data_IF_368452204405
#
_entry.id   IF_368452204405
#
_cell.length_a   1.000
_cell.length_b   1.000
_cell.length_c   1.000
_cell.angle_alpha   90.00
_cell.angle_beta   90.00
_cell.angle_gamma   90.00
#
_symmetry.space_group_name_H-M   'P 1'
#
loop_
_entity.id
_entity.type
_entity.pdbx_description
1 polymer ?
#
# COMPACT_ATOMS: atom_id res chain seq x y z
N UNK A 1 30.59 12.62 -8.18
CA UNK A 1 30.57 11.86 -7.01
C UNK A 1 32.03 10.91 -6.31
N UNK A 2 32.61 12.06 -6.79
CA UNK A 2 34.66 11.31 -5.96
C UNK A 2 34.53 12.52 -4.65
N UNK A 3 33.99 13.36 -4.78
CA UNK A 3 34.06 14.44 -3.52
C UNK A 3 33.97 13.48 -1.64
N UNK A 4 33.25 12.32 -1.79
CA UNK A 4 33.45 11.32 -0.19
C UNK A 4 34.18 10.98 -0.22
N UNK A 5 34.36 10.10 -1.36
CA UNK A 5 35.89 8.63 -1.20
C UNK A 5 37.06 9.19 -0.78
N UNK A 6 37.43 9.96 -0.53
CA UNK A 6 38.84 10.41 -0.57
C UNK A 6 38.70 10.79 1.39
N UNK A 7 37.85 11.68 1.67
CA UNK A 7 37.32 11.60 2.94
C UNK A 7 37.42 10.16 3.75
N UNK A 8 36.64 9.33 2.92
CA UNK A 8 36.44 7.98 4.04
C UNK A 8 37.91 7.48 4.02
N UNK A 9 38.65 7.07 2.88
CA UNK A 9 39.67 6.55 2.79
C UNK A 9 40.81 7.01 3.53
N UNK A 10 40.63 8.24 4.06
CA UNK A 10 41.92 8.92 4.56
C UNK A 10 41.52 8.31 6.34
N UNK A 11 40.29 7.62 7.08
CA UNK A 11 40.05 7.39 7.90
C UNK A 11 40.88 6.21 8.53
N UNK A 12 41.68 6.64 9.77
CA UNK A 12 42.34 5.33 10.09
C UNK A 12 41.35 3.84 10.63
N UNK A 13 41.68 2.86 10.21
CA UNK A 13 41.44 1.55 10.86
C UNK A 13 41.56 1.46 12.53
N UNK A 14 40.42 1.47 13.41
CA UNK A 14 40.30 1.13 14.49
C UNK A 14 39.86 2.69 15.08
N UNK A 15 39.56 3.69 14.15
CA UNK A 15 38.96 5.22 14.53
C UNK A 15 37.31 5.09 14.44
N UNK A 16 36.99 5.67 15.40
CA UNK A 16 35.33 5.97 15.60
C UNK A 16 34.95 6.96 14.85
N UNK A 17 33.66 6.49 14.27
CA UNK A 17 33.09 7.16 13.25
C UNK A 17 31.89 7.77 13.54
N UNK A 18 31.34 8.99 13.27
CA UNK A 18 29.75 9.01 14.40
C UNK A 18 29.08 9.74 12.88
N UNK A 19 28.10 9.04 12.29
CA UNK A 19 26.93 9.40 11.34
C UNK A 19 26.06 9.74 11.82
N UNK A 20 25.72 11.40 11.63
CA UNK A 20 24.46 11.75 11.43
C UNK A 20 23.24 11.75 10.53
N UNK A 21 22.48 11.92 10.40
CA UNK A 21 21.61 12.21 9.33
C UNK A 21 20.17 12.78 9.93
N UNK A 22 20.24 13.05 9.08
CA UNK A 22 19.23 14.54 9.35
C UNK A 22 18.45 14.85 8.13
N UNK A 23 17.56 15.23 7.95
CA UNK A 23 16.08 15.86 7.10
C UNK A 23 16.22 17.06 6.74
N UNK A 24 16.38 17.70 5.24
CA UNK A 24 16.30 19.29 5.30
C UNK A 24 15.08 19.49 5.82
N UNK A 25 14.29 19.06 5.53
CA UNK A 25 12.73 19.40 7.07
C UNK A 25 13.00 18.82 7.95
N UNK A 26 12.76 19.51 8.97
CA UNK A 26 13.06 18.83 10.59
C UNK A 26 11.87 17.87 10.77
N UNK A 27 10.49 18.23 10.19
CA UNK A 27 9.18 17.43 10.17
C UNK A 27 9.80 15.94 10.19
N UNK A 28 10.88 15.58 9.09
CA UNK A 28 10.85 14.25 9.34
C UNK A 28 11.92 13.43 9.64
N UNK A 29 12.28 14.52 10.96
CA UNK A 29 13.72 14.23 12.10
C UNK A 29 12.70 13.61 13.32
N UNK A 30 11.03 13.54 13.44
CA UNK A 30 10.03 13.33 14.20
C UNK A 30 9.32 11.95 13.90
N UNK A 31 9.49 11.58 12.51
CA UNK A 31 8.69 10.52 11.64
C UNK A 31 9.10 9.08 12.58
N UNK A 32 8.41 8.54 12.66
CA UNK A 32 8.43 6.82 13.34
C UNK A 32 8.60 5.95 12.27
N UNK A 33 7.65 6.32 11.27
CA UNK A 33 7.88 5.45 9.56
C UNK A 33 7.91 6.63 8.67
N UNK A 34 8.33 6.00 7.08
CA UNK A 34 8.24 6.52 6.25
C UNK A 34 8.32 6.45 5.04
N UNK A 35 7.16 6.37 3.99
CA UNK A 35 7.24 5.49 2.47
C UNK A 35 7.37 6.76 1.76
N UNK A 36 8.28 5.94 0.51
CA UNK A 36 8.42 6.62 -0.71
C UNK A 36 7.43 6.44 -1.52
N UNK A 37 7.13 7.11 -2.30
CA UNK A 37 5.85 7.10 -3.65
C UNK A 37 6.66 7.84 -4.53
N UNK A 38 5.83 7.02 -5.68
CA UNK A 38 6.40 7.69 -7.15
C UNK A 38 5.35 8.76 -7.75
N UNK A 39 3.97 9.43 -6.75
CA UNK A 39 3.35 9.58 -7.22
C UNK A 39 2.51 10.63 -6.14
N UNK A 40 2.50 12.03 -5.65
CA UNK A 40 1.09 12.59 -5.43
C UNK A 40 -0.09 12.45 -6.08
N UNK A 41 -0.99 11.70 -5.30
CA UNK A 41 -2.33 11.45 -5.69
C UNK A 41 -3.47 12.31 -5.61
N UNK A 42 -3.68 12.44 -4.46
CA UNK A 42 -4.65 13.46 -3.91
C UNK A 42 -3.65 14.63 -2.82
N UNK A 43 -4.20 15.66 -2.90
CA UNK A 43 -3.61 16.53 -2.58
C UNK A 43 -4.65 17.35 -1.88
N UNK A 44 -5.31 18.13 -0.30
CA UNK A 44 -6.32 18.85 -0.24
C UNK A 44 -7.61 18.23 -0.55
N UNK A 45 -7.51 17.32 -0.43
CA UNK A 45 -8.99 16.40 -1.18
C UNK A 45 -8.80 16.47 -2.88
N UNK A 46 -8.31 16.87 -3.70
CA UNK A 46 -8.40 17.42 -4.70
C UNK A 46 -7.19 16.26 -5.32
N UNK A 47 -7.79 16.38 -6.70
CA UNK A 47 -6.59 15.60 -7.35
C UNK A 47 -5.57 16.10 -8.02
N UNK A 48 -4.42 16.15 -7.63
CA UNK A 48 -2.83 16.17 -8.28
C UNK A 48 -3.18 16.29 -10.05
N UNK A 49 -2.73 17.35 -10.68
CA UNK A 49 -2.42 17.81 -11.98
C UNK A 49 -1.55 17.03 -12.60
N UNK A 50 -1.02 16.26 -13.41
CA UNK A 50 -0.06 15.89 -14.32
C UNK A 50 0.12 14.76 -13.75
N UNK A 51 -0.73 14.09 -13.95
CA UNK A 51 -0.55 12.90 -13.38
C UNK A 51 -0.33 11.78 -15.25
N UNK A 52 0.65 11.08 -15.05
CA UNK A 52 0.95 10.54 -16.01
C UNK A 52 -0.17 9.64 -16.36
N UNK A 53 -0.33 9.19 -18.26
CA UNK A 53 -1.76 8.64 -18.24
C UNK A 53 -1.25 7.33 -18.43
N UNK A 54 -2.28 6.64 -18.90
CA UNK A 54 -1.80 4.96 -18.80
C UNK A 54 -2.72 3.69 -18.08
N UNK A 55 -3.42 2.82 -18.35
CA UNK A 55 -4.04 1.56 -17.71
C UNK A 55 -3.66 0.81 -17.13
N UNK A 56 -3.76 0.46 -15.68
CA UNK A 56 -2.66 -0.66 -15.41
C UNK A 56 -2.74 -1.10 -14.34
N UNK A 57 -2.36 -2.28 -13.55
CA UNK A 57 -2.71 -2.71 -12.14
C UNK A 57 -1.63 -1.40 -11.04
N UNK A 58 -2.25 -1.23 -10.51
CA UNK A 58 -2.23 0.06 -8.96
C UNK A 58 -1.83 0.18 -7.68
N UNK A 59 -1.15 0.59 -6.99
CA UNK A 59 -1.47 0.90 -5.43
C UNK A 59 -1.20 1.76 -5.09
N UNK A 60 -2.04 2.01 -3.87
CA UNK A 60 -2.08 3.46 -3.33
C UNK A 60 -2.57 3.36 -2.13
N UNK A 61 -2.02 4.31 -1.58
CA UNK A 61 -1.89 4.61 0.29
C UNK A 61 -2.66 6.07 0.33
N UNK A 62 -3.81 5.94 1.30
CA UNK A 62 -4.13 7.78 1.39
C UNK A 62 -4.91 7.84 3.13
N UNK A 63 -5.15 8.63 3.41
CA UNK A 63 -5.35 9.32 4.58
C UNK A 63 -6.84 10.09 4.28
N UNK A 64 -7.89 9.49 5.39
CA UNK A 64 -8.80 10.59 5.51
C UNK A 64 -8.76 11.87 6.12
N UNK A 65 -9.61 12.51 6.42
CA UNK A 65 -9.62 14.03 7.54
C UNK A 65 -9.49 13.07 9.04
N UNK A 66 -10.37 12.02 9.41
CA UNK A 66 -9.91 11.61 10.65
C UNK A 66 -8.83 10.55 10.87
N UNK A 67 -7.76 10.46 10.36
CA UNK A 67 -6.71 10.02 10.21
C UNK A 67 -6.68 8.15 9.86
N UNK A 68 -8.01 7.91 9.17
CA UNK A 68 -8.00 6.68 8.40
C UNK A 68 -7.43 6.53 7.52
N UNK A 69 -6.43 5.54 7.67
CA UNK A 69 -5.42 4.87 6.64
C UNK A 69 -6.02 4.31 5.19
N UNK A 70 -6.02 4.00 4.35
CA UNK A 70 -6.71 3.21 3.38
C UNK A 70 -5.71 2.66 2.44
N UNK A 71 -5.72 1.53 2.58
CA UNK A 71 -4.86 0.76 1.41
C UNK A 71 -5.68 0.18 0.00
N UNK A 72 -5.03 0.66 -0.86
CA UNK A 72 -6.02 0.52 -2.34
C UNK A 72 -5.37 -0.25 -3.20
N UNK A 73 -5.67 -1.41 -3.77
CA UNK A 73 -5.17 -1.67 -5.06
C UNK A 73 -6.29 -2.07 -6.64
N UNK A 74 -6.06 -2.21 -7.51
CA UNK A 74 -6.77 -2.59 -8.22
C UNK A 74 -5.64 -3.03 -9.58
N UNK A 75 -6.24 -4.61 -9.57
CA UNK A 75 -5.85 -5.32 -10.61
C UNK A 75 -5.78 -4.62 -12.24
N UNK A 76 -4.92 -5.47 -12.86
CA UNK A 76 -4.81 -5.10 -14.38
C UNK A 76 -4.13 -6.03 -15.76
N UNK A 77 -4.04 -5.67 -16.56
CA UNK A 77 -3.32 -6.57 -17.55
C UNK A 77 -3.85 -7.79 -17.33
N UNK A 78 -5.21 -7.99 -17.44
CA UNK A 78 -5.69 -9.51 -16.97
C UNK A 78 -7.27 -9.28 -18.14
N UNK A 79 -6.62 -10.37 -19.28
CA UNK A 79 -7.82 -10.16 -20.16
C UNK A 79 -8.98 -10.95 -19.07
N UNK A 80 -10.35 -10.45 -18.84
CA UNK A 80 -11.21 -10.98 -18.60
C UNK A 80 -11.27 -11.05 -17.20
N UNK A 81 -10.55 -9.86 -16.84
CA UNK A 81 -10.90 -9.58 -15.01
C UNK A 81 -10.50 -8.68 -15.12
N UNK A 82 -9.08 -7.72 -15.14
CA UNK A 82 -9.47 -6.50 -14.81
C UNK A 82 -8.11 -5.91 -16.09
N UNK A 83 -8.56 -4.88 -16.68
CA UNK A 83 -7.98 -3.79 -17.71
C UNK A 83 -6.79 -2.97 -16.36
N UNK A 84 -6.53 -2.52 -15.67
CA UNK A 84 -6.13 -1.76 -14.59
C UNK A 84 -7.19 -0.05 -14.65
N UNK A 85 -6.24 0.70 -13.66
CA UNK A 85 -6.57 1.72 -14.02
C UNK A 85 -5.66 2.84 -14.40
N UNK A 86 -5.75 4.32 -15.18
CA UNK A 86 -4.99 5.53 -14.95
C UNK A 86 -4.87 5.75 -13.55
N UNK A 87 -3.48 6.41 -13.46
CA UNK A 87 -3.44 7.15 -11.69
C UNK A 87 -4.56 8.42 -11.32
N UNK A 88 -5.48 8.86 -12.73
CA UNK A 88 -6.51 9.86 -12.08
C UNK A 88 -7.86 9.39 -11.49
N UNK A 89 -8.17 7.72 -12.25
CA UNK A 89 -9.46 7.22 -11.71
C UNK A 89 -8.75 6.77 -10.28
N UNK A 90 -7.33 6.14 -9.82
CA UNK A 90 -7.20 5.65 -8.52
C UNK A 90 -7.26 7.14 -7.70
N UNK A 91 -7.12 8.09 -8.32
CA UNK A 91 -6.53 9.35 -7.67
C UNK A 91 -8.28 9.31 -7.27
N UNK A 92 -9.12 9.54 -8.14
CA UNK A 92 -10.86 9.83 -7.88
C UNK A 92 -11.64 9.18 -6.82
N UNK A 93 -10.87 8.01 -6.87
CA UNK A 93 -11.14 6.80 -6.29
C UNK A 93 -10.70 6.69 -4.33
N UNK A 94 -10.03 7.44 -4.44
CA UNK A 94 -9.41 7.90 -2.81
C UNK A 94 -10.39 8.58 -2.31
N UNK A 95 -10.70 9.72 -3.04
CA UNK A 95 -11.22 11.10 -2.72
C UNK A 95 -12.68 10.83 -2.34
N UNK A 96 -13.11 9.37 -3.27
CA UNK A 96 -14.61 8.64 -3.23
C UNK A 96 -14.76 7.93 -2.08
N UNK A 97 -13.31 7.38 -1.29
CA UNK A 97 -13.69 6.78 -0.22
C UNK A 97 -13.05 7.81 0.82
N UNK A 98 -12.90 9.12 0.61
CA UNK A 98 -12.63 10.14 1.92
C UNK A 98 -11.13 10.51 2.48
N UNK A 99 -10.48 9.95 1.38
CA UNK A 99 -8.95 10.23 1.60
C UNK A 99 -8.81 12.11 0.96
N UNK A 100 -8.06 12.58 1.95
CA UNK A 100 -8.04 13.83 1.74
C UNK A 100 -6.32 14.12 1.70
N UNK A 101 -5.60 13.24 1.67
CA UNK A 101 -4.41 13.21 0.84
C UNK A 101 -4.08 11.51 0.44
N UNK A 102 -3.90 11.21 -0.86
CA UNK A 102 -2.92 9.71 -1.10
C UNK A 102 -1.98 9.48 -1.85
N UNK A 103 -1.28 8.78 -2.14
CA UNK A 103 0.05 8.59 -2.94
C UNK A 103 -0.15 7.40 -3.27
N UNK A 104 0.44 7.20 -4.33
CA UNK A 104 0.89 5.87 -5.26
C UNK A 104 2.03 5.39 -5.50
N UNK A 105 2.01 3.80 -4.84
CA UNK A 105 3.02 3.45 -4.75
C UNK A 105 3.46 2.77 -5.97
N UNK A 106 4.52 1.53 -6.14
CA UNK A 106 5.11 1.23 -7.31
C UNK A 106 3.51 0.32 -7.71
N UNK A 107 3.60 0.05 -9.30
CA UNK A 107 2.27 -1.29 -9.83
C UNK A 107 2.47 -1.64 -10.70
N UNK A 108 1.86 -2.07 -11.27
CA UNK A 108 2.22 -2.91 -12.22
C UNK A 108 2.18 -4.88 -11.69
N UNK A 109 3.09 -5.28 -12.36
CA UNK A 109 3.25 -6.57 -11.61
C UNK A 109 4.19 -7.18 -9.87
N UNK A 110 4.36 -5.45 -8.97
CA UNK A 110 4.55 -5.11 -7.90
C UNK A 110 2.96 -5.21 -7.18
N UNK A 111 1.91 -5.22 -8.07
CA UNK A 111 0.53 -4.82 -7.37
C UNK A 111 0.14 -5.80 -6.44
N UNK A 112 0.43 -6.20 -5.07
CA UNK A 112 -0.23 -7.08 -4.12
C UNK A 112 -0.50 -6.95 -3.13
N UNK A 113 -1.59 -7.05 -2.55
CA UNK A 113 -2.28 -7.13 -1.57
C UNK A 113 -2.46 -8.27 -0.84
N UNK A 114 -2.05 -8.70 0.69
CA UNK A 114 -2.15 -9.95 1.36
C UNK A 114 -2.80 -9.43 2.90
N UNK A 115 -3.40 -10.33 3.28
CA UNK A 115 -4.53 -9.86 4.24
C UNK A 115 -4.74 -11.67 4.93
N UNK A 116 -4.17 -11.26 6.75
CA UNK A 116 -4.29 -12.41 7.34
C UNK A 116 -6.06 -12.30 7.84
N UNK A 117 -6.52 -13.33 7.51
CA UNK A 117 -8.41 -13.57 7.74
C UNK A 117 -8.21 -13.98 9.57
N UNK A 118 -9.64 -13.69 9.85
CA UNK A 118 -9.98 -13.88 11.06
C UNK A 118 -9.65 -15.37 11.32
N UNK A 119 -8.67 -15.95 12.33
CA UNK A 119 -8.63 -17.35 12.47
C UNK A 119 -7.39 -18.00 11.57
N UNK A 120 -6.93 -17.29 10.88
CA UNK A 120 -6.03 -17.57 10.05
C UNK A 120 -4.46 -17.30 10.93
N UNK A 121 -3.48 -18.56 10.73
CA UNK A 121 -2.08 -18.16 10.95
C UNK A 121 -0.87 -16.92 10.04
N UNK A 122 -1.42 -17.19 8.88
CA UNK A 122 -0.52 -16.62 7.61
C UNK A 122 -1.49 -15.99 6.75
N UNK A 123 -0.74 -15.21 6.03
CA UNK A 123 -1.43 -14.08 5.70
C UNK A 123 -1.72 -14.27 3.84
N UNK A 124 -2.57 -14.42 3.31
CA UNK A 124 -2.83 -14.84 1.65
C UNK A 124 -3.18 -13.56 0.71
N UNK A 125 -2.48 -13.71 -0.30
CA UNK A 125 -2.58 -12.86 -1.27
C UNK A 125 -4.30 -12.47 -1.73
N UNK A 126 -4.54 -11.85 -1.73
CA UNK A 126 -6.33 -11.37 -2.21
C UNK A 126 -6.65 -10.90 -3.51
N UNK A 127 -5.78 -10.36 -3.56
CA UNK A 127 -5.87 -9.45 -4.84
C UNK A 127 -5.22 -10.45 -6.51
N UNK A 128 -5.44 -10.35 -7.73
CA UNK A 128 -4.55 -11.66 -8.64
C UNK A 128 -3.43 -10.69 -9.65
N UNK A 129 -1.99 -10.81 -8.85
CA UNK A 129 -1.17 -9.88 -9.47
C UNK A 129 -0.87 -10.21 -10.79
N UNK A 130 -0.85 -9.48 -12.13
CA UNK A 130 -0.61 -9.42 -13.37
C UNK A 130 0.32 -10.68 -13.94
N UNK A 131 1.65 -10.74 -12.93
CA UNK A 131 2.32 -11.44 -13.47
C UNK A 131 2.28 -13.19 -13.28
N UNK A 132 0.99 -13.06 -12.43
CA UNK A 132 0.68 -15.00 -12.24
C UNK A 132 1.11 -15.33 -10.95
N UNK A 133 1.96 -14.14 -10.39
CA UNK A 133 2.62 -14.40 -8.71
C UNK A 133 3.01 -13.28 -8.32
N UNK A 134 2.75 -13.82 -7.11
CA UNK A 134 3.76 -12.47 -6.59
C UNK A 134 4.71 -12.23 -7.22
N UNK A 135 4.84 -10.55 -7.02
CA UNK A 135 6.76 -10.14 -7.15
C UNK A 135 7.49 -10.35 -6.16
N UNK A 136 9.02 -10.33 -6.27
CA UNK A 136 9.81 -10.14 -5.02
C UNK A 136 10.24 -8.73 -5.29
N UNK A 137 9.81 -7.90 -4.07
CA UNK A 137 9.98 -6.42 -3.94
C UNK A 137 10.97 -6.42 -2.92
N UNK A 138 11.74 -5.21 -2.93
CA UNK A 138 12.72 -5.45 -1.59
C UNK A 138 11.74 -4.64 -0.31
N UNK A 139 10.47 -3.72 -0.17
CA UNK A 139 10.08 -3.46 0.95
C UNK A 139 8.48 -3.91 0.71
N UNK A 140 7.85 -3.56 2.11
CA UNK A 140 6.61 -3.95 2.08
C UNK A 140 5.73 -2.65 3.01
N UNK A 141 4.85 -2.39 2.96
CA UNK A 141 4.11 -2.02 3.88
C UNK A 141 3.11 -2.82 4.47
N UNK A 142 3.06 -2.11 6.21
CA UNK A 142 2.56 -3.27 6.96
C UNK A 142 1.15 -2.72 7.81
N UNK A 143 -0.38 -3.05 8.45
CA UNK A 143 -1.22 -2.40 8.78
C UNK A 143 -0.81 -3.77 9.81
N UNK A 144 -0.49 -3.30 11.16
CA UNK A 144 -0.22 -4.46 12.32
C UNK A 144 -1.17 -4.36 13.04
N UNK A 145 -1.94 -4.64 13.72
CA UNK A 145 -3.06 -4.81 14.93
C UNK A 145 -2.11 -4.79 15.93
N UNK A 146 -1.43 -3.91 17.04
CA UNK A 146 -0.78 -4.19 18.33
C UNK A 146 -1.80 -4.57 19.51
N UNK A 147 -3.25 -4.37 19.26
CA UNK A 147 -4.05 -4.53 20.80
C UNK A 147 -4.37 -5.89 21.33
N UNK A 148 -4.31 -5.87 22.17
CA UNK A 148 -4.29 -7.47 22.71
C UNK A 148 -6.07 -7.93 22.55
N UNK A 149 -6.06 -9.17 22.36
CA UNK A 149 -7.62 -9.71 22.05
C UNK A 149 -8.19 -9.01 23.37
N UNK A 150 -9.32 -8.36 23.47
CA UNK A 150 -10.44 -7.99 24.35
C UNK A 150 -10.99 -9.31 24.74
N UNK A 151 -11.49 -10.08 24.13
CA UNK A 151 -12.03 -11.16 24.23
C UNK A 151 -14.01 -11.44 23.82
N UNK A 152 -13.89 -9.61 23.48
CA UNK A 152 -15.63 -9.75 23.11
C UNK A 152 -15.57 -9.41 21.55
N UNK A 153 -16.29 -9.83 21.19
CA UNK A 153 -16.73 -10.04 20.00
C UNK A 153 -17.36 -8.84 19.01
N UNK A 154 -16.03 -8.05 18.75
CA UNK A 154 -16.21 -6.72 17.98
C UNK A 154 -17.04 -6.61 16.36
N UNK A 155 -16.44 -7.72 15.68
CA UNK A 155 -17.60 -8.00 14.19
C UNK A 155 -17.39 -9.85 14.22
N UNK A 156 -17.37 -10.36 13.09
CA UNK A 156 -17.96 -11.68 12.18
C UNK A 156 -17.33 -11.60 10.46
N UNK A 157 -17.10 -12.60 10.28
CA UNK A 157 -16.70 -12.61 9.26
C UNK A 157 -17.89 -13.23 8.87
N UNK A 158 -18.42 -13.31 7.77
CA UNK A 158 -19.34 -14.36 6.89
C UNK A 158 -18.88 -14.72 5.26
N UNK A 159 -18.43 -16.08 4.95
CA UNK A 159 -18.09 -16.35 3.65
C UNK A 159 -18.93 -17.24 3.48
N UNK A 160 -19.22 -16.77 1.93
CA UNK A 160 -20.39 -17.77 1.04
C UNK A 160 -19.51 -18.83 0.39
N UNK A 161 -19.75 -19.94 0.12
CA UNK A 161 -18.43 -21.08 -0.68
C UNK A 161 -18.90 -20.90 -2.02
N UNK A 162 -20.27 -19.75 -2.26
CA UNK A 162 -20.70 -19.57 -3.76
C UNK A 162 -20.49 -17.70 -4.08
N UNK A 163 -19.62 -16.91 -5.31
CA UNK A 163 -20.26 -15.39 -5.17
C UNK A 163 -21.83 -15.48 -5.93
N UNK A 164 -22.26 -16.26 -6.34
CA UNK A 164 -23.43 -16.10 -7.34
C UNK A 164 -24.50 -17.26 -6.41
N UNK A 165 -26.01 -16.67 -6.54
CA UNK A 165 -26.64 -17.83 -5.88
C UNK A 165 -27.72 -17.63 -6.70
N UNK A 166 -28.59 -18.13 -7.19
CA UNK A 166 -30.34 -18.08 -7.70
C UNK A 166 -30.71 -17.31 -6.57
N UNK A 167 -31.94 -16.48 -6.82
CA UNK A 167 -32.25 -15.92 -6.04
C UNK A 167 -33.72 -17.06 -5.81
N UNK A 168 -33.54 -17.10 -3.93
CA UNK A 168 -34.61 -17.82 -3.75
C UNK A 168 -33.72 -19.17 -3.03
N UNK A 169 -32.37 -19.26 -3.61
CA UNK A 169 -31.80 -20.55 -3.24
C UNK A 169 -31.19 -20.34 -1.35
N UNK A 170 -30.68 -21.27 -1.09
CA UNK A 170 -30.46 -21.52 0.16
C UNK A 170 -28.54 -21.48 -0.23
N UNK A 171 -28.03 -20.56 0.67
CA UNK A 171 -26.44 -20.68 0.99
C UNK A 171 -26.53 -21.00 2.37
N UNK A 172 -25.27 -21.94 2.50
CA UNK A 172 -24.63 -22.40 3.67
C UNK A 172 -23.02 -21.46 3.99
N UNK A 173 -23.21 -20.99 5.24
CA UNK A 173 -22.43 -20.08 5.40
C UNK A 173 -21.70 -21.03 6.67
N UNK A 174 -20.42 -20.44 6.54
CA UNK A 174 -19.24 -20.93 7.40
C UNK A 174 -18.90 -19.69 8.28
#
# INVERSE_FOLDING_TARGET
TTFYTDALRNIPVGATVTVTVSAANEAWNDVQYAVGALYSLVQDGAVVSGLPSGVNPRTAVGVTADGTVVFYTIDGRRSGHSIGASLSQVAQRMIELGCVAAIGLDGGGSTTITVTQPDDTTAATINRPSDGSERAVANHLFLVATNEPTGELGHFYVQADNAYVLAGSKVEIS
#
